data_IF_544948524227
#
_entry.id   IF_544948524227
#
_cell.length_a   1.000
_cell.length_b   1.000
_cell.length_c   1.000
_cell.angle_alpha   90.00
_cell.angle_beta   90.00
_cell.angle_gamma   90.00
#
_symmetry.space_group_name_H-M   'P 1'
#
loop_
_entity.id
_entity.type
_entity.pdbx_description
1 polymer ?
#
# COMPACT_ATOMS: atom_id res chain seq x y z
N UNK A 1 -51.66 82.94 0.96
CA UNK A 1 -51.60 84.49 0.77
C UNK A 1 -50.14 84.38 0.17
N UNK A 2 -49.00 84.97 -0.31
CA UNK A 2 -47.68 85.24 -1.17
C UNK A 2 -47.07 84.37 -0.34
N UNK A 3 -46.81 84.85 1.34
CA UNK A 3 -45.82 84.25 2.07
C UNK A 3 -46.12 82.68 2.61
N UNK A 4 -47.15 82.30 2.33
CA UNK A 4 -47.38 80.53 1.91
C UNK A 4 -47.04 79.76 0.99
N UNK A 5 -47.21 81.21 0.00
CA UNK A 5 -46.45 80.22 -1.38
C UNK A 5 -45.13 79.84 -1.16
N UNK A 6 -44.42 80.91 -0.61
CA UNK A 6 -43.07 81.15 -0.42
C UNK A 6 -42.44 79.99 0.44
N UNK A 7 -43.31 80.12 1.20
CA UNK A 7 -42.96 79.07 2.40
C UNK A 7 -42.84 77.63 1.75
N UNK A 8 -43.92 77.23 1.16
CA UNK A 8 -44.40 75.93 0.39
C UNK A 8 -43.11 76.02 -0.59
N UNK A 9 -42.82 76.67 -1.36
CA UNK A 9 -41.22 76.46 -2.08
C UNK A 9 -40.38 76.56 -1.69
N UNK A 10 -39.98 77.17 -0.46
CA UNK A 10 -38.55 76.75 0.24
C UNK A 10 -38.79 75.11 0.69
N UNK A 11 -40.02 74.71 1.42
CA UNK A 11 -39.69 73.23 1.68
C UNK A 11 -39.51 72.40 0.35
N UNK A 12 -40.21 72.69 -0.78
CA UNK A 12 -40.46 71.80 -1.87
C UNK A 12 -38.72 71.76 -2.12
N UNK A 13 -38.63 72.80 -2.45
CA UNK A 13 -36.94 73.25 -2.73
C UNK A 13 -35.61 72.16 -1.11
N UNK A 14 -35.83 71.96 -0.25
CA UNK A 14 -35.40 71.28 0.82
C UNK A 14 -35.57 69.74 0.55
N UNK A 15 -36.89 69.27 0.39
CA UNK A 15 -37.06 68.03 -0.12
C UNK A 15 -36.89 67.45 -1.04
N UNK A 16 -36.41 68.53 -2.45
CA UNK A 16 -36.21 67.95 -3.50
C UNK A 16 -34.46 67.90 -3.54
N UNK A 17 -33.86 68.33 -2.75
CA UNK A 17 -32.01 68.29 -1.92
C UNK A 17 -32.10 67.22 -1.82
N UNK A 18 -32.91 67.03 -0.34
CA UNK A 18 -33.09 65.75 0.26
C UNK A 18 -33.16 63.98 -0.26
N UNK A 19 -33.94 65.03 -1.59
CA UNK A 19 -34.60 63.30 -2.37
C UNK A 19 -33.14 62.98 -3.30
N UNK A 20 -32.83 64.21 -3.83
CA UNK A 20 -31.30 64.09 -5.12
C UNK A 20 -30.19 63.30 -3.86
N UNK A 21 -29.65 63.94 -2.69
CA UNK A 21 -28.87 63.12 -2.25
C UNK A 21 -29.39 62.07 -1.61
N UNK A 22 -30.67 61.27 -1.44
CA UNK A 22 -30.18 59.90 -1.28
C UNK A 22 -30.78 59.45 -2.63
N UNK A 23 -31.32 59.48 -3.47
CA UNK A 23 -30.20 59.01 -5.02
C UNK A 23 -29.20 58.64 -5.02
N UNK A 24 -28.44 59.88 -4.70
CA UNK A 24 -26.69 59.91 -4.79
C UNK A 24 -26.29 58.56 -4.42
N UNK A 25 -27.00 58.45 -2.83
CA UNK A 25 -26.23 57.65 -1.86
C UNK A 25 -27.07 55.86 -2.30
N UNK A 26 -28.01 56.08 -3.42
CA UNK A 26 -28.49 55.11 -3.48
C UNK A 26 -27.58 54.21 -5.05
N UNK A 27 -27.43 55.69 -5.64
CA UNK A 27 -26.63 55.14 -6.75
C UNK A 27 -25.10 54.50 -6.85
N UNK A 28 -24.22 55.25 -5.64
CA UNK A 28 -22.88 54.89 -5.30
C UNK A 28 -23.30 52.99 -4.46
N UNK A 29 -24.51 52.72 -3.66
CA UNK A 29 -25.29 51.77 -3.15
C UNK A 29 -25.03 50.68 -4.06
N UNK A 30 -26.03 50.97 -5.32
CA UNK A 30 -26.27 50.01 -6.30
C UNK A 30 -24.86 49.61 -7.10
N UNK A 31 -23.54 50.49 -7.21
CA UNK A 31 -22.24 50.35 -7.58
C UNK A 31 -21.77 49.26 -6.83
N UNK A 32 -20.98 49.73 -5.77
CA UNK A 32 -21.04 48.73 -4.80
C UNK A 32 -21.50 47.41 -4.69
N UNK A 33 -22.70 47.02 -4.98
CA UNK A 33 -23.65 45.37 -4.44
C UNK A 33 -22.75 45.06 -6.34
N UNK A 34 -23.09 45.40 -7.60
CA UNK A 34 -22.59 45.37 -8.77
C UNK A 34 -21.66 44.86 -8.62
N UNK A 35 -20.34 45.48 -7.97
CA UNK A 35 -18.83 45.03 -7.86
C UNK A 35 -18.94 43.83 -7.23
N UNK A 36 -19.53 43.98 -5.40
CA UNK A 36 -19.68 42.38 -4.95
C UNK A 36 -20.44 41.27 -5.61
N UNK A 37 -21.58 41.75 -6.66
CA UNK A 37 -21.92 40.56 -7.08
C UNK A 37 -21.02 40.03 -8.12
N UNK A 38 -20.71 40.83 -9.06
CA UNK A 38 -18.78 40.67 -9.83
C UNK A 38 -18.18 39.68 -9.41
N UNK A 39 -17.25 40.21 -8.10
CA UNK A 39 -16.67 39.28 -7.39
C UNK A 39 -16.96 37.75 -7.00
N UNK A 40 -18.44 37.89 -6.34
CA UNK A 40 -19.12 36.79 -5.55
C UNK A 40 -19.05 35.41 -6.80
N UNK A 41 -19.60 35.96 -8.27
CA UNK A 41 -19.47 35.39 -9.59
C UNK A 41 -18.03 34.43 -9.69
N UNK A 42 -16.83 35.45 -9.56
CA UNK A 42 -15.97 35.11 -10.08
C UNK A 42 -15.39 34.13 -9.07
N UNK A 43 -15.40 33.72 -7.32
CA UNK A 43 -15.53 33.21 -6.30
C UNK A 43 -16.26 31.99 -6.92
N UNK A 44 -17.46 32.24 -7.02
CA UNK A 44 -18.24 31.19 -7.57
C UNK A 44 -17.45 30.17 -8.56
N UNK A 45 -17.13 30.48 -9.70
CA UNK A 45 -16.56 30.09 -10.92
C UNK A 45 -15.28 29.39 -10.67
N UNK A 46 -14.15 29.84 -9.54
CA UNK A 46 -13.06 29.51 -9.21
C UNK A 46 -13.11 28.08 -8.44
N UNK A 47 -14.29 28.20 -7.41
CA UNK A 47 -15.11 26.97 -6.49
C UNK A 47 -15.54 26.39 -7.39
N UNK A 48 -15.95 26.18 -8.68
CA UNK A 48 -16.43 25.25 -9.42
C UNK A 48 -15.15 24.52 -10.25
N UNK A 49 -14.19 25.79 -10.68
CA UNK A 49 -12.49 25.04 -11.21
C UNK A 49 -11.91 24.01 -9.88
N UNK A 50 -11.88 24.53 -8.75
CA UNK A 50 -11.19 23.58 -7.82
C UNK A 50 -11.86 22.84 -7.13
N UNK A 51 -12.94 22.21 -7.41
CA UNK A 51 -14.00 21.17 -7.38
C UNK A 51 -13.57 19.95 -8.59
N UNK A 52 -13.81 20.36 -9.79
CA UNK A 52 -13.41 19.66 -10.83
C UNK A 52 -12.18 19.25 -10.86
N UNK A 53 -11.67 19.60 -10.44
CA UNK A 53 -9.72 19.18 -9.66
C UNK A 53 -9.72 18.59 -8.97
N UNK A 54 -10.47 18.69 -7.91
CA UNK A 54 -10.89 17.83 -6.41
C UNK A 54 -11.64 16.23 -7.04
N UNK A 55 -12.12 16.16 -8.30
CA UNK A 55 -12.93 15.44 -8.30
C UNK A 55 -11.85 14.40 -9.48
N UNK A 56 -11.16 14.92 -10.08
CA UNK A 56 -10.25 14.21 -11.28
C UNK A 56 -9.13 13.85 -10.63
N UNK A 57 -8.74 14.32 -9.52
CA UNK A 57 -7.46 13.96 -8.42
C UNK A 57 -8.19 12.62 -7.81
N UNK A 58 -9.18 12.75 -7.45
CA UNK A 58 -9.95 11.61 -6.77
C UNK A 58 -10.00 10.41 -7.56
N UNK A 59 -10.44 10.60 -8.55
CA UNK A 59 -10.74 9.48 -9.95
C UNK A 59 -9.39 8.93 -10.23
N UNK A 60 -8.38 9.43 -10.17
CA UNK A 60 -7.13 8.95 -10.52
C UNK A 60 -6.56 8.41 -9.23
N UNK A 61 -6.92 8.55 -7.92
CA UNK A 61 -6.79 7.99 -6.43
C UNK A 61 -7.52 6.36 -6.79
N UNK A 62 -8.54 6.62 -6.98
CA UNK A 62 -9.26 5.28 -7.24
C UNK A 62 -8.20 4.69 -8.47
N UNK A 63 -7.83 5.11 -9.76
CA UNK A 63 -7.55 4.50 -9.86
C UNK A 63 -5.46 3.79 -9.88
N UNK A 64 -5.48 4.10 -9.52
CA UNK A 64 -3.76 3.77 -8.62
C UNK A 64 -4.03 3.29 -7.44
N UNK A 65 -5.49 3.13 -6.69
CA UNK A 65 -5.73 1.72 -5.85
C UNK A 65 -6.40 0.48 -6.73
N UNK A 66 -6.80 0.52 -7.90
CA UNK A 66 -7.25 -0.52 -8.38
C UNK A 66 -6.03 -1.38 -9.18
N UNK A 67 -4.86 -0.25 -9.34
CA UNK A 67 -3.90 -1.28 -9.92
C UNK A 67 -2.81 -1.59 -8.66
N UNK A 68 -3.06 -0.90 -7.84
CA UNK A 68 -2.15 -1.67 -6.73
C UNK A 68 -2.85 -2.97 -5.94
N UNK A 69 -4.28 -3.01 -6.45
CA UNK A 69 -5.06 -4.16 -5.75
C UNK A 69 -4.60 -5.14 -6.62
N UNK A 70 -4.69 -5.17 -7.80
CA UNK A 70 -4.20 -5.90 -8.64
C UNK A 70 -2.74 -6.36 -8.95
N UNK A 71 -1.28 -5.91 -8.51
CA UNK A 71 0.06 -5.74 -7.94
C UNK A 71 0.13 -6.51 -6.75
N UNK A 72 -0.88 -6.22 -5.47
CA UNK A 72 -1.02 -6.70 -4.57
C UNK A 72 -1.54 -8.52 -5.06
N UNK A 73 -2.28 -8.66 -5.79
CA UNK A 73 -3.22 -10.07 -5.81
C UNK A 73 -1.89 -11.18 -6.93
N UNK A 74 -0.94 -10.30 -7.51
CA UNK A 74 -0.12 -10.91 -8.46
C UNK A 74 1.21 -11.48 -7.15
N UNK A 75 1.51 -10.48 -6.35
CA UNK A 75 2.39 -10.79 -5.55
C UNK A 75 1.89 -11.75 -4.37
N UNK A 76 0.96 -11.99 -3.98
CA UNK A 76 0.13 -13.07 -3.11
C UNK A 76 0.53 -14.21 -4.17
N UNK A 77 0.06 -14.29 -5.39
CA UNK A 77 0.19 -15.66 -5.97
C UNK A 77 1.64 -16.06 -5.87
N UNK A 78 2.52 -15.18 -6.22
CA UNK A 78 4.35 -15.24 -6.55
C UNK A 78 4.72 -15.50 -5.55
N UNK A 79 4.03 -15.58 -3.87
CA UNK A 79 4.70 -15.62 -2.61
C UNK A 79 4.08 -17.05 -2.44
N UNK A 80 2.80 -17.59 -2.63
CA UNK A 80 1.98 -18.82 -2.73
C UNK A 80 3.51 -20.11 -2.86
N UNK A 81 3.24 -19.45 -4.43
CA UNK A 81 4.44 -20.34 -5.51
C UNK A 81 6.29 -20.43 -4.49
N UNK A 82 6.37 -19.35 -3.81
CA UNK A 82 7.43 -19.57 -3.02
C UNK A 82 7.22 -20.66 -1.76
N UNK A 83 6.30 -20.51 -1.31
CA UNK A 83 5.69 -21.57 -0.42
C UNK A 83 5.61 -22.79 -1.03
N UNK A 84 5.15 -23.14 -1.70
CA UNK A 84 5.13 -24.61 -2.35
C UNK A 84 6.31 -24.63 -2.78
N UNK A 85 6.99 -24.03 -3.12
CA UNK A 85 8.60 -24.34 -3.50
C UNK A 85 9.43 -24.52 -2.72
N UNK A 86 9.28 -23.85 -1.11
CA UNK A 86 9.82 -24.24 0.10
C UNK A 86 9.72 -25.30 0.84
N UNK A 87 7.98 -25.84 0.66
CA UNK A 87 8.03 -27.00 0.94
C UNK A 87 8.42 -28.14 0.45
N UNK A 88 8.61 -28.66 -0.91
CA UNK A 88 9.42 -29.31 -1.65
C UNK A 88 10.57 -29.33 -1.44
N UNK A 89 11.11 -28.03 -1.26
CA UNK A 89 12.35 -28.34 -0.67
C UNK A 89 13.12 -28.77 0.64
N UNK A 90 12.02 -28.48 1.48
CA UNK A 90 12.01 -29.09 2.82
C UNK A 90 11.76 -30.89 2.70
N UNK A 91 10.99 -31.27 1.79
CA UNK A 91 11.01 -32.60 1.40
C UNK A 91 12.24 -33.35 0.61
N UNK A 92 12.75 -32.34 -0.28
CA UNK A 92 13.92 -33.13 -0.68
C UNK A 92 15.21 -33.04 0.63
N UNK A 93 15.40 -31.74 1.21
CA UNK A 93 16.67 -31.95 2.32
C UNK A 93 16.07 -32.94 3.91
N UNK A 94 14.93 -33.22 3.71
CA UNK A 94 14.41 -34.65 4.49
C UNK A 94 15.10 -35.93 3.79
N UNK A 95 14.45 -36.22 2.49
CA UNK A 95 15.54 -37.20 1.66
C UNK A 95 16.96 -36.99 1.74
N UNK A 96 17.75 -36.19 1.65
CA UNK A 96 19.28 -36.11 1.73
C UNK A 96 19.86 -36.27 3.69
N UNK A 97 18.75 -35.52 3.94
CA UNK A 97 19.49 -36.49 6.02
C UNK A 97 19.11 -37.82 5.60
N UNK A 98 17.96 -38.30 5.12
CA UNK A 98 18.21 -39.70 5.54
C UNK A 98 19.22 -40.73 4.73
N UNK A 99 19.68 -39.93 3.54
CA UNK A 99 20.97 -40.41 2.88
C UNK A 99 22.18 -40.59 3.44
N UNK A 100 22.35 -39.70 4.23
CA UNK A 100 23.24 -39.01 5.13
C UNK A 100 23.14 -39.96 5.80
N UNK A 101 22.33 -40.46 6.67
CA UNK A 101 22.65 -41.23 7.94
C UNK A 101 22.79 -42.86 7.61
N UNK A 102 21.66 -43.19 6.15
CA UNK A 102 22.06 -44.48 5.64
C UNK A 102 23.61 -44.48 5.42
N UNK A 103 24.28 -43.54 4.88
CA UNK A 103 25.79 -43.43 4.28
C UNK A 103 26.57 -43.85 5.53
N UNK A 104 26.15 -42.67 6.80
CA UNK A 104 26.78 -43.31 7.76
C UNK A 104 26.65 -44.44 8.51
N UNK A 105 25.83 -45.20 8.44
CA UNK A 105 25.45 -46.54 8.58
C UNK A 105 26.20 -47.24 7.65
N UNK A 106 26.30 -47.17 6.54
CA UNK A 106 26.60 -48.06 5.41
C UNK A 106 28.84 -47.96 5.93
N UNK A 107 29.15 -46.61 5.77
CA UNK A 107 30.49 -46.01 6.48
C UNK A 107 30.97 -47.33 7.57
N UNK A 108 30.17 -47.29 8.86
CA UNK A 108 30.20 -47.69 9.98
C UNK A 108 30.74 -49.29 10.02
N UNK A 109 29.64 -50.03 8.96
CA UNK A 109 29.54 -51.03 8.56
C UNK A 109 30.91 -51.38 8.21
N UNK A 110 31.61 -51.08 6.47
CA UNK A 110 32.17 -50.83 5.87
C UNK A 110 33.79 -50.60 6.82
N UNK A 111 33.73 -49.77 7.99
CA UNK A 111 35.18 -49.79 8.88
C UNK A 111 34.98 -51.28 9.64
N UNK A 112 33.98 -51.60 9.85
CA UNK A 112 33.96 -53.10 10.83
C UNK A 112 34.40 -54.47 10.00
N UNK A 113 34.37 -54.36 8.39
CA UNK A 113 34.96 -55.09 7.75
C UNK A 113 36.11 -54.96 7.40
N UNK A 114 35.92 -53.99 7.53
CA UNK A 114 38.11 -53.48 7.60
C UNK A 114 38.53 -54.00 8.56
N UNK A 115 38.32 -53.49 9.67
CA UNK A 115 38.96 -54.11 10.96
C UNK A 115 39.33 -55.49 11.00
N UNK A 116 37.81 -56.27 10.36
CA UNK A 116 37.84 -57.73 10.83
C UNK A 116 38.96 -58.53 9.67
N UNK A 117 39.75 -57.78 8.62
CA UNK A 117 40.37 -58.25 7.57
C UNK A 117 42.13 -58.27 7.93
N UNK A 118 42.12 -57.41 9.13
CA UNK A 118 43.47 -57.08 10.15
C UNK A 118 44.29 -55.76 9.05
N UNK A 119 45.38 -56.48 8.47
CA UNK A 119 46.32 -55.28 7.87
C UNK A 119 46.12 -55.35 6.48
N UNK A 120 45.27 -56.25 5.71
CA UNK A 120 44.85 -56.29 4.42
C UNK A 120 43.79 -55.40 4.62
N UNK A 121 43.07 -54.89 5.14
CA UNK A 121 42.09 -53.80 5.26
C UNK A 121 42.31 -52.72 6.12
N UNK A 122 43.40 -52.44 6.14
CA UNK A 122 43.77 -50.74 6.59
C UNK A 122 43.71 -49.35 5.80
N UNK A 123 43.93 -50.14 4.64
CA UNK A 123 43.46 -48.94 3.66
C UNK A 123 41.80 -49.04 3.28
N UNK A 124 41.42 -49.82 3.16
CA UNK A 124 39.53 -49.66 3.51
C UNK A 124 39.04 -49.01 4.80
N UNK A 125 39.83 -49.06 5.97
CA UNK A 125 39.56 -48.38 6.96
C UNK A 125 39.67 -46.99 7.26
N UNK A 126 40.50 -46.33 6.67
CA UNK A 126 40.91 -45.42 6.37
C UNK A 126 39.60 -44.74 5.57
N UNK A 127 39.32 -45.25 4.24
CA UNK A 127 37.90 -44.69 3.37
C UNK A 127 37.20 -44.76 4.40
N UNK A 128 36.70 -45.73 4.97
CA UNK A 128 35.00 -45.90 5.59
C UNK A 128 35.13 -44.63 6.65
N UNK A 129 36.88 -44.28 7.57
CA UNK A 129 36.53 -43.39 8.56
C UNK A 129 35.86 -41.84 7.87
N UNK A 130 36.31 -41.97 6.75
CA UNK A 130 36.80 -40.42 5.63
C UNK A 130 34.99 -40.03 5.22
N UNK A 131 34.01 -41.59 4.81
CA UNK A 131 32.75 -41.39 4.44
C UNK A 131 32.11 -40.93 5.38
N UNK A 132 32.28 -41.71 6.63
CA UNK A 132 31.55 -41.68 7.79
C UNK A 132 31.74 -39.87 8.07
N UNK A 133 32.94 -39.52 8.37
CA UNK A 133 32.86 -38.16 8.58
C UNK A 133 32.25 -36.90 7.32
N UNK A 134 32.56 -37.21 6.50
CA UNK A 134 31.54 -36.74 5.01
C UNK A 134 29.79 -37.15 5.09
N UNK A 135 29.36 -38.12 5.69
CA UNK A 135 27.91 -38.50 6.46
C UNK A 135 27.48 -37.52 7.48
N UNK A 136 28.57 -37.49 8.02
CA UNK A 136 28.44 -36.56 9.45
C UNK A 136 28.29 -35.13 8.81
N UNK A 137 29.19 -34.76 8.44
CA UNK A 137 29.07 -33.25 7.88
C UNK A 137 27.91 -33.02 6.60
N UNK A 138 27.40 -34.02 6.28
CA UNK A 138 26.38 -33.44 5.60
C UNK A 138 25.43 -33.03 5.71
N UNK A 139 24.83 -34.27 6.89
CA UNK A 139 23.88 -33.98 8.15
C UNK A 139 23.82 -33.10 8.84
N UNK A 140 24.66 -32.15 9.16
CA UNK A 140 24.82 -31.30 9.68
C UNK A 140 24.61 -30.08 8.80
N UNK A 141 24.78 -30.33 7.57
CA UNK A 141 24.66 -29.10 6.81
C UNK A 141 23.48 -29.23 6.09
N UNK A 142 22.57 -30.25 6.43
CA UNK A 142 21.08 -30.64 5.81
C UNK A 142 20.11 -29.77 7.33
N UNK A 143 20.60 -29.95 8.28
CA UNK A 143 19.97 -29.74 9.47
C UNK A 143 20.03 -28.41 9.10
N UNK A 144 20.90 -27.33 9.07
CA UNK A 144 21.19 -25.89 8.79
C UNK A 144 20.18 -25.73 7.60
N UNK A 145 20.14 -26.45 6.82
CA UNK A 145 19.03 -26.05 5.26
C UNK A 145 17.76 -26.38 5.91
N UNK A 146 17.45 -27.54 6.53
CA UNK A 146 15.69 -27.61 6.96
C UNK A 146 15.67 -26.46 8.05
N UNK A 147 16.47 -26.01 8.67
CA UNK A 147 16.25 -24.87 10.03
C UNK A 147 16.14 -23.09 8.72
N UNK A 148 16.89 -22.91 8.14
CA UNK A 148 16.43 -22.16 7.12
C UNK A 148 15.34 -22.26 6.12
N UNK A 149 14.78 -23.54 5.49
CA UNK A 149 13.45 -23.54 4.88
C UNK A 149 12.58 -23.09 5.84
N UNK A 150 12.57 -23.62 7.23
CA UNK A 150 11.29 -23.33 8.05
C UNK A 150 11.11 -21.53 8.19
N UNK A 151 12.55 -20.97 8.02
CA UNK A 151 12.19 -19.61 8.13
C UNK A 151 11.33 -19.33 7.43
N UNK A 152 12.09 -19.47 5.91
CA UNK A 152 11.36 -18.75 4.51
C UNK A 152 10.13 -19.29 4.29
N UNK A 153 9.31 -20.18 4.88
CA UNK A 153 7.95 -21.04 5.19
C UNK A 153 7.12 -19.47 6.25
N UNK A 154 8.05 -19.55 7.33
CA UNK A 154 7.19 -18.31 8.23
C UNK A 154 6.80 -17.00 7.76
N UNK A 155 8.49 -16.62 6.89
CA UNK A 155 8.35 -14.87 6.75
C UNK A 155 7.33 -15.45 5.31
N UNK A 156 7.32 -16.23 4.43
CA UNK A 156 6.09 -16.70 3.39
C UNK A 156 4.41 -16.52 3.57
N UNK A 157 4.41 -17.22 5.41
CA UNK A 157 3.03 -16.93 5.96
C UNK A 157 2.73 -15.95 6.07
N UNK A 158 3.59 -15.26 7.05
CA UNK A 158 3.60 -14.30 7.69
C UNK A 158 3.31 -12.70 6.33
N UNK A 159 4.16 -12.73 5.71
CA UNK A 159 3.58 -11.64 4.03
C UNK A 159 2.38 -12.29 3.28
N UNK A 160 2.00 -13.39 3.38
CA UNK A 160 0.57 -13.57 2.71
C UNK A 160 -0.24 -13.14 3.33
N UNK A 161 -0.61 -12.88 5.40
CA UNK A 161 -1.08 -12.70 6.14
C UNK A 161 -0.82 -10.92 6.02
N UNK A 162 0.41 -10.09 5.69
CA UNK A 162 0.39 -8.60 5.30
C UNK A 162 -0.44 -8.54 3.99
N UNK A 163 -0.45 -8.98 2.95
CA UNK A 163 -0.97 -8.73 2.03
C UNK A 163 -2.54 -8.81 1.68
N UNK A 164 -2.98 -9.69 2.95
CA UNK A 164 -4.41 -9.85 2.99
C UNK A 164 -4.64 -8.56 3.61
N UNK A 165 -4.29 -7.99 4.45
CA UNK A 165 -4.26 -6.93 5.98
C UNK A 165 -4.14 -5.43 4.63
N UNK A 166 -3.06 -5.43 3.46
CA UNK A 166 -2.91 -4.56 2.55
C UNK A 166 -4.25 -4.12 1.48
N UNK A 167 -4.78 -5.79 1.28
CA UNK A 167 -5.86 -5.80 0.77
C UNK A 167 -7.32 -5.03 1.02
N UNK A 168 -7.57 -5.25 2.11
CA UNK A 168 -8.01 -4.60 2.89
C UNK A 168 -8.14 -3.46 3.52
N UNK A 169 -7.09 -2.69 3.24
CA UNK A 169 -6.86 -1.34 3.25
C UNK A 169 -7.59 -0.57 2.36
N UNK A 170 -6.60 -1.09 1.38
CA UNK A 170 -6.99 -0.34 -0.35
C UNK A 170 -8.65 -0.91 -0.97
N UNK A 171 -9.07 -1.69 -0.37
CA UNK A 171 -10.60 -2.03 -0.42
C UNK A 171 -11.25 -0.68 0.24
N UNK A 172 -11.13 -0.23 1.51
CA UNK A 172 -11.42 0.77 2.55
C UNK A 172 -10.95 2.26 1.74
N UNK A 173 -9.76 2.14 1.27
CA UNK A 173 -9.12 3.17 0.69
C UNK A 173 -10.03 4.39 -0.29
N UNK A 174 -10.26 2.65 -1.39
CA UNK A 174 -11.37 2.96 -2.52
C UNK A 174 -12.32 3.33 -2.42
N UNK A 175 -13.19 2.86 -1.05
CA UNK A 175 -14.33 3.55 -0.68
C UNK A 175 -14.26 4.84 -0.13
N UNK A 176 -13.34 5.26 0.47
CA UNK A 176 -12.87 6.44 1.25
C UNK A 176 -13.08 7.60 0.30
N UNK A 177 -12.04 7.21 -0.57
CA UNK A 177 -12.20 8.15 -2.19
C UNK A 177 -12.84 8.24 -3.02
N UNK A 178 -14.07 7.27 -3.00
CA UNK A 178 -14.97 7.32 -4.06
C UNK A 178 -16.40 7.93 -3.31
N UNK A 179 -16.27 8.42 -1.75
CA UNK A 179 -17.36 9.10 -0.77
C UNK A 179 -16.99 10.23 -0.85
N UNK A 180 -15.64 11.08 -1.05
CA UNK A 180 -14.77 11.71 -1.13
C UNK A 180 -15.48 12.84 -2.74
N UNK A 181 -15.34 12.12 -3.90
CA UNK A 181 -15.51 12.03 -4.99
C UNK A 181 -16.93 12.59 -5.17
N UNK A 182 -18.09 12.16 -4.19
CA UNK A 182 -19.17 11.54 -4.67
C UNK A 182 -19.85 13.17 -3.68
N UNK A 183 -18.75 14.21 -2.81
CA UNK A 183 -18.74 15.16 -1.88
C UNK A 183 -18.43 16.10 -2.78
N UNK A 184 -17.55 16.05 -3.70
CA UNK A 184 -16.91 17.18 -4.51
C UNK A 184 -18.01 17.75 -6.10
N UNK A 185 -19.21 16.90 -6.29
CA UNK A 185 -19.67 16.24 -7.56
C UNK A 185 -21.06 17.14 -7.03
#
# INVERSE_FOLDING_TARGET
TANELTQAATRQATQITDTTERMRGMSKQMENMSATASRSAEVAQGSVATAKRGSAAVQNTIKGMDEMREHIQETAKRIKRLGESSQQIGEIVELINDIAEQTNILSLNAAIQAAMAGEAGRGFAVVADEVQRLAERSGEATKQIADLVKTIQADTNEAVAAMESTTKGVVEGTRLADAAGQALG
#
